data_IF_027475408947
#
_entry.id   IF_027475408947
#
_cell.length_a   1.000
_cell.length_b   1.000
_cell.length_c   1.000
_cell.angle_alpha   90.00
_cell.angle_beta   90.00
_cell.angle_gamma   90.00
#
_symmetry.space_group_name_H-M   'P 1'
#
loop_
_entity.id
_entity.type
_entity.pdbx_description
1 polymer ?
#
# COMPACT_ATOMS: atom_id res chain seq x y z
N UNK A 1 -19.07 -17.66 16.27
CA UNK A 1 -17.79 -17.25 15.00
C UNK A 1 -18.30 -15.76 15.03
N UNK A 2 -16.86 -15.45 14.89
CA UNK A 2 -17.20 -13.79 14.51
C UNK A 2 -18.52 -13.70 13.25
N UNK A 3 -18.83 -12.38 13.35
CA UNK A 3 -19.71 -12.03 12.09
C UNK A 3 -18.60 -11.51 11.08
N UNK A 4 -18.90 -11.89 9.38
CA UNK A 4 -18.53 -11.60 8.74
C UNK A 4 -18.06 -10.02 8.61
N UNK A 5 -17.07 -9.40 7.78
CA UNK A 5 -16.79 -8.18 7.86
C UNK A 5 -18.00 -7.66 6.58
N UNK A 6 -18.23 -6.19 6.84
CA UNK A 6 -19.13 -5.81 5.59
C UNK A 6 -18.73 -5.64 4.65
N UNK A 7 -19.14 -5.80 3.14
CA UNK A 7 -18.55 -5.74 1.55
C UNK A 7 -18.38 -4.40 1.71
N UNK A 8 -18.15 -3.32 1.97
CA UNK A 8 -17.24 -2.20 2.23
C UNK A 8 -15.92 -2.33 2.65
N UNK A 9 -15.78 -2.97 3.66
CA UNK A 9 -14.64 -3.87 4.38
C UNK A 9 -13.73 -4.79 3.71
N UNK A 10 -14.21 -5.31 2.69
CA UNK A 10 -13.62 -6.21 2.06
C UNK A 10 -13.23 -5.87 0.77
N UNK A 11 -11.69 -5.52 0.36
CA UNK A 11 -11.12 -5.30 -0.48
C UNK A 11 -10.68 -5.83 -1.42
N UNK A 12 -10.73 -7.26 -1.31
CA UNK A 12 -11.27 -8.20 -2.40
C UNK A 12 -12.23 -8.09 -3.30
N UNK A 13 -12.95 -7.58 -3.23
CA UNK A 13 -14.41 -7.60 -4.04
C UNK A 13 -14.03 -7.28 -5.46
N UNK A 14 -15.49 -7.26 -5.88
CA UNK A 14 -15.80 -6.82 -7.66
C UNK A 14 -16.40 -5.52 -7.22
N UNK A 15 -15.75 -4.92 -8.23
CA UNK A 15 -16.51 -3.42 -8.56
C UNK A 15 -17.44 -3.27 -8.60
N UNK A 16 -18.62 -3.26 -8.32
CA UNK A 16 -19.64 -2.68 -8.99
C UNK A 16 -19.55 -1.33 -10.29
N UNK A 17 -20.45 -1.85 -11.38
CA UNK A 17 -20.68 -0.47 -12.29
C UNK A 17 -19.49 -0.49 -13.94
N UNK A 18 -18.38 -1.42 -13.17
CA UNK A 18 -17.34 -1.39 -14.72
C UNK A 18 -17.88 -1.47 -16.12
N UNK A 19 -17.59 -1.16 -16.60
CA UNK A 19 -17.76 -1.53 -18.12
C UNK A 19 -16.31 -2.74 -18.45
N UNK A 20 -16.79 -3.72 -19.50
CA UNK A 20 -15.93 -5.11 -19.82
C UNK A 20 -14.32 -4.94 -19.66
N UNK A 21 -13.99 -3.30 -19.96
CA UNK A 21 -12.51 -2.66 -20.06
C UNK A 21 -12.15 -2.21 -18.81
N UNK A 22 -12.89 -1.22 -18.06
CA UNK A 22 -12.48 -0.96 -16.87
C UNK A 22 -12.38 -2.40 -16.20
N UNK A 23 -13.22 -3.39 -16.02
CA UNK A 23 -12.86 -4.36 -15.41
C UNK A 23 -11.68 -5.47 -15.59
N UNK A 24 -11.61 -5.25 -17.04
CA UNK A 24 -10.49 -5.82 -17.27
C UNK A 24 -8.57 -5.44 -16.88
N UNK A 25 -8.96 -4.10 -16.67
CA UNK A 25 -7.81 -3.35 -15.94
C UNK A 25 -7.63 -3.41 -14.55
N UNK A 26 -8.75 -3.36 -13.74
CA UNK A 26 -8.86 -3.59 -13.00
C UNK A 26 -8.30 -5.25 -12.15
N UNK A 27 -8.90 -5.58 -12.81
CA UNK A 27 -8.01 -7.32 -13.03
C UNK A 27 -6.41 -7.33 -12.89
N UNK A 28 -6.38 -6.64 -13.80
CA UNK A 28 -4.70 -6.33 -14.27
C UNK A 28 -3.79 -5.23 -13.23
N UNK A 29 -4.30 -4.67 -12.64
CA UNK A 29 -3.96 -3.82 -11.39
C UNK A 29 -4.23 -4.59 -10.37
N UNK A 30 -4.79 -5.50 -9.85
CA UNK A 30 -5.00 -6.70 -9.19
C UNK A 30 -3.16 -7.70 -8.89
N UNK A 31 -3.36 -7.99 -10.18
CA UNK A 31 -2.52 -9.41 -10.14
C UNK A 31 -1.23 -7.96 -10.40
N UNK A 32 -1.15 -6.88 -10.83
CA UNK A 32 0.12 -6.10 -10.58
C UNK A 32 0.41 -6.06 -9.37
N UNK A 33 -0.18 -5.63 -8.68
CA UNK A 33 -0.28 -5.44 -6.92
C UNK A 33 -0.14 -6.87 -6.19
N UNK A 34 -0.32 -7.67 -6.46
CA UNK A 34 -0.13 -9.02 -5.99
C UNK A 34 1.77 -9.60 -6.43
N UNK A 35 1.93 -9.39 -8.00
CA UNK A 35 2.50 -10.44 -8.79
C UNK A 35 3.93 -9.57 -8.49
N UNK A 36 3.81 -8.64 -8.69
CA UNK A 36 4.68 -7.40 -9.10
C UNK A 36 5.90 -7.40 -8.29
N UNK A 37 7.39 -7.97 -8.70
CA UNK A 37 8.50 -7.68 -7.77
C UNK A 37 9.27 -6.63 -7.79
N UNK A 38 9.22 -5.33 -7.58
CA UNK A 38 9.81 -4.07 -8.68
C UNK A 38 11.44 -4.24 -8.03
N UNK A 39 12.42 -3.85 -8.94
CA UNK A 39 13.91 -3.84 -9.11
C UNK A 39 14.64 -2.82 -9.51
N UNK A 40 15.36 -2.35 -8.97
CA UNK A 40 16.10 -1.07 -9.46
C UNK A 40 16.39 -0.90 -10.66
N UNK A 41 16.64 -1.59 -11.38
CA UNK A 41 16.34 -1.59 -13.71
C UNK A 41 14.76 -1.29 -13.42
N UNK A 42 14.14 -2.20 -12.89
CA UNK A 42 12.70 -2.03 -13.51
C UNK A 42 11.93 -0.51 -12.79
N UNK A 43 12.84 0.85 -12.61
CA UNK A 43 12.29 1.97 -12.40
C UNK A 43 12.12 2.69 -11.07
N UNK A 44 13.09 1.98 -10.00
CA UNK A 44 13.17 2.29 -8.80
C UNK A 44 13.18 3.70 -8.23
N UNK A 45 13.08 5.16 -8.41
CA UNK A 45 13.43 5.90 -7.73
C UNK A 45 13.72 6.07 -6.27
N UNK A 46 14.53 6.53 -5.77
CA UNK A 46 15.06 6.88 -4.42
C UNK A 46 13.88 6.95 -3.90
N UNK A 47 12.70 7.07 -3.51
CA UNK A 47 11.41 7.08 -3.17
C UNK A 47 11.38 5.61 -2.67
N UNK A 48 11.41 4.47 -2.99
CA UNK A 48 11.05 3.34 -3.02
C UNK A 48 11.64 2.93 -2.17
N UNK A 49 10.92 2.07 -1.01
CA UNK A 49 10.98 1.54 0.42
C UNK A 49 10.36 -0.22 0.73
N UNK A 50 10.31 -0.78 -0.18
CA UNK A 50 10.14 -2.11 -0.30
C UNK A 50 9.73 -2.42 -1.52
N UNK A 51 9.82 -4.10 -1.67
CA UNK A 51 9.91 -4.81 -3.71
C UNK A 51 8.51 -5.34 -3.67
N UNK A 52 7.77 -5.26 -3.09
CA UNK A 52 6.21 -5.20 -3.58
C UNK A 52 5.30 -4.07 -2.87
N UNK A 53 4.00 -3.71 -3.53
CA UNK A 53 3.01 -3.40 -2.75
C UNK A 53 2.51 -4.21 -1.84
N UNK A 54 2.07 -5.75 -1.76
CA UNK A 54 1.05 -6.53 -0.82
C UNK A 54 2.58 -6.71 0.57
N UNK A 55 3.83 -6.07 -0.05
CA UNK A 55 4.42 -6.33 1.55
C UNK A 55 4.44 -5.13 2.95
N UNK A 56 3.66 -4.17 2.49
CA UNK A 56 3.31 -3.58 3.01
C UNK A 56 1.68 -3.55 3.36
N UNK A 57 1.17 -4.00 2.57
CA UNK A 57 -0.49 -4.24 1.94
C UNK A 57 -1.13 -5.65 2.12
N UNK A 58 -1.00 -5.72 3.20
CA UNK A 58 -1.37 -7.84 3.08
C UNK A 58 -2.67 -8.23 2.76
N UNK A 59 -2.75 -8.77 1.72
CA UNK A 59 -4.22 -9.38 0.82
C UNK A 59 -4.60 -7.90 0.65
N UNK A 60 -3.89 -7.96 -0.08
CA UNK A 60 -4.79 -5.88 -1.18
C UNK A 60 -5.21 -5.39 0.01
N UNK A 61 -5.07 -5.43 1.26
CA UNK A 61 -5.43 -4.60 2.48
C UNK A 61 -4.95 -3.31 3.07
N UNK A 62 -5.63 -2.77 3.86
CA UNK A 62 -4.98 -1.21 4.61
C UNK A 62 -3.74 -1.53 5.00
N UNK A 63 -2.87 -0.53 4.85
CA UNK A 63 -1.44 -0.77 5.08
C UNK A 63 -1.75 -1.17 7.19
N UNK A 64 -0.52 -1.55 7.69
CA UNK A 64 -0.48 -2.40 9.21
C UNK A 64 -0.03 -1.16 9.71
N UNK A 65 -0.10 -0.74 11.24
CA UNK A 65 0.72 0.22 11.56
C UNK A 65 2.22 -0.12 12.00
N UNK A 66 2.34 -1.69 11.59
CA UNK A 66 4.09 -2.13 11.78
C UNK A 66 4.72 -1.71 10.68
N UNK A 67 3.83 -1.42 9.53
CA UNK A 67 4.25 -0.72 8.39
C UNK A 67 4.29 0.61 7.96
N UNK A 68 4.56 1.88 8.99
CA UNK A 68 4.04 3.04 9.03
C UNK A 68 5.91 3.19 8.86
N UNK A 69 5.71 4.49 8.06
CA UNK A 69 7.52 4.80 7.64
C UNK A 69 7.79 6.25 8.08
N UNK A 70 8.18 7.11 8.16
CA UNK A 70 9.15 8.41 8.86
C UNK A 70 9.69 8.44 7.07
N UNK A 71 8.87 9.36 6.76
CA UNK A 71 9.43 10.37 5.34
C UNK A 71 10.94 11.14 5.56
N UNK A 72 10.71 11.63 6.75
CA UNK A 72 12.06 12.94 6.87
C UNK A 72 12.53 12.12 8.61
N UNK A 73 13.53 11.13 8.46
CA UNK A 73 14.00 10.73 9.80
C UNK A 73 14.70 11.48 10.60
N UNK A 74 15.49 11.40 11.74
CA UNK A 74 16.69 11.79 12.55
C UNK A 74 16.84 10.63 13.05
N UNK A 75 18.81 10.95 12.81
CA UNK A 75 19.65 10.17 12.79
C UNK A 75 19.64 9.80 14.61
N UNK A 76 19.58 10.57 15.05
CA UNK A 76 19.63 10.61 16.78
C UNK A 76 18.10 10.77 17.60
N UNK A 77 18.46 10.26 18.58
CA UNK A 77 17.32 10.02 19.60
C UNK A 77 16.88 11.25 20.45
N UNK A 78 17.49 12.82 19.85
CA UNK A 78 16.97 14.11 20.21
C UNK A 78 14.84 14.11 19.99
N UNK A 79 14.38 13.31 19.15
CA UNK A 79 12.99 13.35 19.08
C UNK A 79 13.18 14.08 17.26
N UNK A 80 11.83 13.37 16.47
CA UNK A 80 11.63 14.08 14.71
C UNK A 80 11.22 15.43 15.01
N UNK A 81 12.18 16.88 14.76
CA UNK A 81 11.62 17.76 14.17
C UNK A 81 10.82 17.65 13.34
N UNK A 82 10.94 17.17 12.49
CA UNK A 82 10.40 17.21 10.85
C UNK A 82 8.82 16.66 10.77
N UNK A 83 8.42 16.32 12.05
CA UNK A 83 6.77 16.35 11.74
C UNK A 83 6.10 17.04 11.49
N UNK A 84 6.49 18.31 11.21
CA UNK A 84 5.53 19.02 10.39
C UNK A 84 5.71 19.17 8.99
N UNK A 85 6.51 18.38 8.04
CA UNK A 85 7.48 18.63 7.14
C UNK A 85 6.59 17.12 6.08
N UNK A 86 5.80 16.46 6.81
CA UNK A 86 5.26 15.49 6.41
C UNK A 86 5.29 14.21 7.48
N UNK A 87 5.92 14.43 8.38
CA UNK A 87 5.69 13.25 9.49
C UNK A 87 5.51 11.81 9.03
N UNK A 88 5.55 10.83 10.03
CA UNK A 88 5.34 9.61 9.55
C UNK A 88 3.65 9.47 8.58
N UNK A 89 3.89 8.69 7.29
CA UNK A 89 2.64 8.42 6.47
C UNK A 89 2.29 6.68 7.22
N UNK A 90 1.34 6.97 6.93
CA UNK A 90 0.49 5.91 7.12
C UNK A 90 -0.33 5.90 5.75
N UNK A 91 0.00 4.57 5.36
CA UNK A 91 -1.15 4.06 4.02
C UNK A 91 -1.59 3.18 4.43
N UNK A 92 -3.06 4.39 4.69
CA UNK A 92 -4.35 3.23 4.90
C UNK A 92 -5.02 3.18 3.98
#
# INVERSE_FOLDING_TARGET
MPEAPADDEILDGPVEGLNGGEHAQFLAGDIAFNDEVFTVEKGLGSIFVATSCGSCHAGDGKGHPFTTLTRFGQVDSTGNLFLNQGGPQLQN
#
